data_IF_694555657968
#
_entry.id   IF_694555657968
#
_cell.length_a   1.000
_cell.length_b   1.000
_cell.length_c   1.000
_cell.angle_alpha   90.00
_cell.angle_beta   90.00
_cell.angle_gamma   90.00
#
_symmetry.space_group_name_H-M   'P 1'
#
loop_
_entity.id
_entity.type
_entity.pdbx_description
1 polymer ?
#
# COMPACT_ATOMS: atom_id res chain seq x y z
N UNK A 1 -65.99 -9.70 68.32
CA UNK A 1 -64.82 -8.27 68.76
C UNK A 1 -64.71 -7.97 67.41
N UNK A 2 -65.34 -7.17 66.92
CA UNK A 2 -65.27 -6.34 65.51
C UNK A 2 -63.98 -4.58 65.77
N UNK A 3 -63.33 -4.96 65.13
CA UNK A 3 -62.35 -3.60 64.52
C UNK A 3 -63.22 -2.82 64.03
N UNK A 4 -63.99 -2.08 63.83
CA UNK A 4 -64.14 -0.69 62.89
C UNK A 4 -63.38 0.03 62.88
N UNK A 5 -62.51 -0.81 62.04
CA UNK A 5 -61.04 0.14 61.47
C UNK A 5 -61.87 1.79 61.00
N UNK A 6 -62.16 2.78 61.82
CA UNK A 6 -62.30 4.28 61.13
C UNK A 6 -61.12 4.10 60.04
N UNK A 7 -61.64 4.04 58.94
CA UNK A 7 -60.81 5.03 57.61
C UNK A 7 -61.11 6.24 57.82
N UNK A 8 -60.38 6.90 58.71
CA UNK A 8 -60.13 8.55 58.28
C UNK A 8 -60.44 8.94 56.95
N UNK A 9 -61.44 9.68 56.23
CA UNK A 9 -61.79 10.17 55.07
C UNK A 9 -60.63 11.11 55.07
N UNK A 10 -59.37 10.93 55.24
CA UNK A 10 -58.43 12.28 55.19
C UNK A 10 -57.93 12.55 54.07
N UNK A 11 -58.84 13.66 53.81
CA UNK A 11 -59.17 14.65 52.48
C UNK A 11 -57.56 14.88 52.16
N UNK A 12 -56.89 14.23 50.87
CA UNK A 12 -55.74 14.69 50.93
C UNK A 12 -55.16 15.82 50.67
N UNK A 13 -54.07 16.01 51.72
CA UNK A 13 -53.59 17.32 51.78
C UNK A 13 -52.67 17.91 50.52
N UNK A 14 -53.27 19.30 49.99
CA UNK A 14 -52.69 19.41 48.94
C UNK A 14 -51.37 20.55 49.06
N UNK A 15 -50.77 20.34 48.08
CA UNK A 15 -49.28 21.01 48.34
C UNK A 15 -49.39 22.18 47.21
N UNK A 16 -48.74 23.30 47.43
CA UNK A 16 -49.12 24.44 47.05
C UNK A 16 -47.38 25.08 46.71
N UNK A 17 -47.32 24.87 45.63
CA UNK A 17 -45.05 25.68 45.45
C UNK A 17 -45.52 26.31 44.30
N UNK A 18 -44.43 27.60 44.76
CA UNK A 18 -44.02 28.54 43.95
C UNK A 18 -42.42 28.60 42.96
N UNK A 19 -42.69 28.09 41.81
CA UNK A 19 -41.51 28.20 40.98
C UNK A 19 -41.38 29.40 40.31
N UNK A 20 -41.50 30.80 40.95
CA UNK A 20 -41.65 31.98 40.36
C UNK A 20 -41.09 32.77 41.91
N UNK A 21 -40.43 33.76 41.57
CA UNK A 21 -40.37 34.51 42.54
C UNK A 21 -40.90 35.50 43.15
N UNK A 22 -42.25 35.50 42.57
CA UNK A 22 -43.35 36.42 42.78
C UNK A 22 -44.58 36.11 43.70
N UNK A 23 -44.63 36.33 44.73
CA UNK A 23 -45.40 35.55 45.78
C UNK A 23 -47.14 35.97 45.04
N UNK A 24 -47.29 36.70 44.63
CA UNK A 24 -48.89 37.19 44.09
C UNK A 24 -49.38 36.66 43.59
N UNK A 25 -48.74 35.61 42.76
CA UNK A 25 -49.36 34.20 42.11
C UNK A 25 -49.94 33.25 43.21
N UNK A 26 -48.98 33.25 44.03
CA UNK A 26 -49.23 31.78 45.41
C UNK A 26 -50.51 32.50 45.80
N UNK A 27 -50.63 33.95 46.09
CA UNK A 27 -51.67 34.86 46.97
C UNK A 27 -52.73 34.19 46.72
N UNK A 28 -52.71 34.42 44.94
CA UNK A 28 -54.16 33.99 44.10
C UNK A 28 -54.39 32.67 43.86
N UNK A 29 -53.70 31.84 43.72
CA UNK A 29 -54.08 30.65 44.28
C UNK A 29 -54.46 30.54 45.29
N UNK A 30 -54.23 30.63 46.24
CA UNK A 30 -54.29 30.52 47.61
C UNK A 30 -55.91 30.93 48.03
N UNK A 31 -56.20 32.16 47.54
CA UNK A 31 -57.41 32.82 47.49
C UNK A 31 -58.44 32.08 46.40
N UNK A 32 -58.04 31.71 45.48
CA UNK A 32 -59.09 30.75 44.75
C UNK A 32 -59.37 29.57 45.18
N UNK A 33 -58.67 28.68 46.09
CA UNK A 33 -58.48 27.56 46.57
C UNK A 33 -59.40 28.02 47.86
N UNK A 34 -59.68 28.80 48.56
CA UNK A 34 -60.55 29.48 49.18
C UNK A 34 -61.63 29.76 48.99
N UNK A 35 -62.21 29.81 47.75
CA UNK A 35 -63.43 29.91 47.10
C UNK A 35 -63.69 28.53 46.66
N UNK A 36 -62.83 27.53 46.58
CA UNK A 36 -63.43 26.13 46.22
C UNK A 36 -64.27 25.09 47.30
N UNK A 37 -65.50 24.36 46.68
CA UNK A 37 -66.45 23.48 47.68
C UNK A 37 -66.34 22.32 46.96
N UNK A 38 -66.22 21.63 47.86
CA UNK A 38 -65.63 21.33 49.18
C UNK A 38 -63.72 22.27 49.62
N UNK A 39 -63.63 22.67 50.25
CA UNK A 39 -62.42 23.49 49.86
C UNK A 39 -61.23 22.39 50.29
N UNK A 40 -59.79 23.02 50.00
CA UNK A 40 -59.21 21.81 50.08
C UNK A 40 -58.53 22.50 51.26
N UNK A 41 -57.53 21.36 51.94
CA UNK A 41 -56.40 21.49 53.07
C UNK A 41 -54.91 21.82 52.32
N UNK A 42 -54.54 22.85 52.28
CA UNK A 42 -53.64 23.29 51.58
C UNK A 42 -52.33 23.59 52.05
N UNK A 43 -51.47 22.97 52.17
CA UNK A 43 -49.54 23.25 52.84
C UNK A 43 -49.07 24.28 51.87
N UNK A 44 -47.81 25.47 52.19
CA UNK A 44 -47.42 25.74 50.92
C UNK A 44 -45.70 24.96 51.43
N UNK A 45 -45.24 24.42 50.26
CA UNK A 45 -43.97 23.72 50.08
C UNK A 45 -42.78 24.76 49.08
N UNK A 46 -41.16 24.82 49.82
CA UNK A 46 -40.31 25.49 49.37
C UNK A 46 -39.93 25.81 48.07
N UNK A 47 -40.10 24.05 48.04
CA UNK A 47 -39.69 23.20 46.18
C UNK A 47 -40.54 22.66 46.13
N UNK A 48 -40.38 21.98 44.50
CA UNK A 48 -41.42 21.10 44.26
C UNK A 48 -40.69 19.88 44.43
N UNK A 49 -39.90 19.57 45.21
CA UNK A 49 -39.19 18.14 45.71
C UNK A 49 -39.69 17.87 47.25
N UNK A 50 -39.85 19.03 48.15
CA UNK A 50 -40.13 19.00 49.16
C UNK A 50 -41.86 18.69 48.98
N UNK A 51 -42.65 19.36 48.18
CA UNK A 51 -43.85 18.94 47.81
C UNK A 51 -44.26 17.42 47.33
N UNK A 52 -43.14 16.79 46.32
CA UNK A 52 -43.32 15.27 46.74
C UNK A 52 -43.00 14.64 47.75
N UNK A 53 -43.03 14.83 48.44
CA UNK A 53 -42.88 13.93 49.62
C UNK A 53 -44.01 13.62 50.11
N UNK A 54 -44.86 14.38 50.00
CA UNK A 54 -46.46 13.95 51.24
C UNK A 54 -47.39 13.06 49.74
N UNK A 55 -48.57 12.75 49.77
CA UNK A 55 -48.90 11.72 49.03
C UNK A 55 -49.66 12.21 48.30
N UNK A 56 -50.14 13.73 48.73
CA UNK A 56 -51.49 14.47 47.37
C UNK A 56 -50.85 15.22 46.48
N UNK A 57 -52.32 15.70 45.86
CA UNK A 57 -52.15 16.52 44.52
C UNK A 57 -51.13 17.69 45.11
N UNK A 58 -50.23 17.86 43.41
CA UNK A 58 -49.17 19.17 44.12
C UNK A 58 -49.31 20.25 42.84
N UNK A 59 -49.98 21.87 43.29
CA UNK A 59 -49.86 22.66 42.53
C UNK A 59 -48.84 23.66 42.78
N UNK A 60 -48.16 23.55 41.46
CA UNK A 60 -46.90 24.22 40.76
C UNK A 60 -47.23 25.53 40.04
N UNK A 61 -46.92 26.57 40.68
CA UNK A 61 -47.28 28.00 39.80
C UNK A 61 -45.70 28.46 39.17
N UNK A 62 -45.83 28.48 37.73
CA UNK A 62 -44.57 28.60 37.13
C UNK A 62 -44.68 29.53 35.66
N UNK A 63 -43.93 30.61 35.55
CA UNK A 63 -43.54 31.38 34.76
C UNK A 63 -43.46 30.60 33.31
N UNK A 64 -43.38 31.12 32.60
CA UNK A 64 -43.43 30.62 30.83
C UNK A 64 -41.50 30.55 30.51
N UNK A 65 -41.27 29.62 30.26
CA UNK A 65 -39.57 29.27 29.95
C UNK A 65 -38.75 31.03 29.20
N UNK A 66 -39.71 31.37 28.12
CA UNK A 66 -38.96 32.82 28.13
C UNK A 66 -39.08 34.16 28.76
N UNK A 67 -40.33 33.93 29.46
CA UNK A 67 -40.32 34.93 31.08
C UNK A 67 -39.40 34.72 31.68
N UNK A 68 -39.18 33.51 32.64
CA UNK A 68 -37.92 33.29 33.46
C UNK A 68 -36.87 33.60 32.34
N UNK A 69 -36.37 33.42 31.49
CA UNK A 69 -35.08 33.88 30.59
C UNK A 69 -35.11 35.63 30.73
N UNK A 70 -36.36 35.82 30.37
CA UNK A 70 -36.40 37.33 30.17
C UNK A 70 -36.27 38.40 31.53
N UNK A 71 -36.65 38.12 32.59
CA UNK A 71 -36.40 37.96 33.89
C UNK A 71 -34.87 38.50 34.25
N UNK A 72 -34.15 37.25 33.76
CA UNK A 72 -32.50 37.12 34.17
C UNK A 72 -31.82 38.15 33.46
N UNK A 73 -32.16 37.99 31.83
CA UNK A 73 -31.76 39.10 31.19
C UNK A 73 -32.08 40.54 31.91
N UNK A 74 -33.29 40.72 32.24
CA UNK A 74 -33.55 42.20 32.64
C UNK A 74 -33.07 42.57 33.90
N UNK A 75 -32.62 41.65 34.36
CA UNK A 75 -31.57 41.67 35.96
C UNK A 75 -30.54 41.96 35.80
N UNK A 76 -29.51 41.85 34.41
CA UNK A 76 -28.15 42.19 34.13
C UNK A 76 -27.47 40.87 34.07
N UNK A 77 -27.79 39.72 33.97
CA UNK A 77 -27.33 38.48 33.42
C UNK A 77 -26.99 38.49 32.27
N UNK A 78 -25.86 37.85 32.16
CA UNK A 78 -25.01 37.34 30.80
C UNK A 78 -26.19 36.28 29.89
N UNK A 79 -26.31 36.31 28.80
CA UNK A 79 -26.97 35.75 27.68
C UNK A 79 -26.91 34.35 28.24
N UNK A 80 -24.96 34.05 27.78
CA UNK A 80 -25.01 32.60 28.07
C UNK A 80 -24.86 31.70 29.59
N UNK A 81 -25.08 32.90 30.67
CA UNK A 81 -25.12 32.14 31.72
C UNK A 81 -26.30 32.26 32.22
N UNK A 82 -27.50 33.47 32.01
CA UNK A 82 -28.93 33.09 31.70
C UNK A 82 -29.51 31.88 31.08
N UNK A 83 -29.22 31.35 30.09
CA UNK A 83 -29.25 29.78 29.31
C UNK A 83 -28.96 28.93 30.03
N UNK A 84 -27.50 29.14 30.80
CA UNK A 84 -27.40 27.52 31.12
C UNK A 84 -27.74 27.61 32.67
N UNK A 85 -28.03 27.88 33.31
CA UNK A 85 -28.95 29.06 34.99
C UNK A 85 -30.11 27.51 34.58
N UNK A 86 -30.99 28.76 33.61
CA UNK A 86 -32.45 28.01 33.06
C UNK A 86 -32.27 26.44 32.66
N UNK A 87 -31.33 26.19 31.96
CA UNK A 87 -31.43 24.61 31.11
C UNK A 87 -31.03 23.89 32.58
N UNK A 88 -30.21 24.20 33.47
CA UNK A 88 -30.25 23.60 34.27
C UNK A 88 -31.13 23.06 35.55
N UNK A 89 -32.31 24.71 35.68
CA UNK A 89 -33.33 24.71 36.33
C UNK A 89 -34.61 23.97 35.63
N UNK A 90 -34.37 23.77 34.74
CA UNK A 90 -35.74 23.27 34.03
C UNK A 90 -35.44 21.92 33.86
N UNK A 91 -34.03 21.33 33.32
CA UNK A 91 -34.01 19.50 33.92
C UNK A 91 -34.13 19.22 34.70
N UNK A 92 -33.82 20.24 36.13
CA UNK A 92 -34.02 19.39 37.00
C UNK A 92 -35.94 19.35 37.52
N UNK A 93 -36.19 20.27 37.45
CA UNK A 93 -38.11 20.86 36.97
C UNK A 93 -38.86 19.10 36.52
N UNK A 94 -38.14 19.48 34.67
CA UNK A 94 -38.89 18.30 33.78
C UNK A 94 -38.54 16.91 34.66
N UNK A 95 -37.42 16.58 35.01
CA UNK A 95 -37.12 15.09 35.91
C UNK A 95 -37.74 14.84 36.70
N UNK A 96 -38.45 15.75 37.85
CA UNK A 96 -39.33 15.91 38.96
C UNK A 96 -41.01 15.34 38.17
N UNK A 97 -41.21 16.50 37.15
CA UNK A 97 -42.61 16.04 36.64
C UNK A 97 -42.85 15.25 36.32
N UNK A 98 -41.86 14.61 34.95
CA UNK A 98 -41.70 13.33 34.33
C UNK A 98 -41.94 12.09 35.45
N UNK A 99 -41.48 12.22 36.83
CA UNK A 99 -41.26 11.19 37.95
C UNK A 99 -43.21 10.91 38.63
N UNK A 100 -43.54 12.25 38.76
CA UNK A 100 -44.65 12.62 39.62
C UNK A 100 -45.70 13.06 38.64
N UNK A 101 -46.04 12.75 37.33
CA UNK A 101 -46.99 13.46 36.11
C UNK A 101 -48.27 13.72 36.77
N UNK A 102 -48.58 12.21 37.43
CA UNK A 102 -49.98 11.95 37.65
C UNK A 102 -50.37 12.66 39.06
N UNK A 103 -49.59 13.57 39.97
CA UNK A 103 -50.09 14.53 40.98
C UNK A 103 -49.86 15.97 40.73
N UNK A 104 -48.49 16.41 39.96
CA UNK A 104 -48.40 17.85 39.86
C UNK A 104 -49.66 18.45 38.33
N UNK A 105 -49.89 19.44 38.78
CA UNK A 105 -50.13 19.99 37.74
C UNK A 105 -49.57 21.59 37.51
N UNK A 106 -49.20 21.95 36.81
CA UNK A 106 -48.00 23.50 36.46
C UNK A 106 -49.12 24.24 35.89
N UNK A 107 -49.40 25.38 36.79
CA UNK A 107 -50.00 26.54 36.62
C UNK A 107 -49.11 27.81 36.16
N UNK A 108 -49.76 28.44 34.88
CA UNK A 108 -49.01 29.61 34.25
C UNK A 108 -49.45 30.59 35.55
N UNK A 109 -48.33 31.64 35.69
CA UNK A 109 -48.10 32.54 36.43
C UNK A 109 -48.83 34.07 36.05
N UNK A 110 -49.10 34.05 34.66
CA UNK A 110 -49.66 35.13 34.00
C UNK A 110 -51.12 34.86 34.03
N UNK A 111 -51.14 33.22 33.85
CA UNK A 111 -53.20 32.90 33.06
C UNK A 111 -53.39 33.08 34.50
N UNK A 112 -52.40 32.43 35.92
CA UNK A 112 -53.23 32.67 37.13
C UNK A 112 -53.93 34.77 37.65
N UNK A 113 -52.74 34.86 37.28
CA UNK A 113 -53.23 36.76 37.55
C UNK A 113 -53.77 37.14 36.90
N UNK A 114 -53.68 37.22 35.44
CA UNK A 114 -54.74 37.81 34.37
C UNK A 114 -56.09 37.09 33.84
N UNK A 115 -56.39 36.20 33.97
CA UNK A 115 -57.61 35.46 33.73
C UNK A 115 -57.61 33.95 34.56
N UNK A 116 -57.62 34.02 35.83
CA UNK A 116 -57.97 32.69 36.61
C UNK A 116 -59.34 31.99 36.08
N UNK A 117 -60.04 32.39 35.96
CA UNK A 117 -61.19 31.73 35.48
C UNK A 117 -60.62 30.57 34.23
N UNK A 118 -59.82 30.97 33.72
CA UNK A 118 -59.39 29.79 32.56
C UNK A 118 -59.30 28.25 32.94
N UNK A 119 -58.75 28.37 34.65
CA UNK A 119 -57.92 27.59 34.86
C UNK A 119 -58.81 26.53 35.62
N UNK A 120 -60.12 27.11 35.89
CA UNK A 120 -61.29 27.04 37.06
C UNK A 120 -61.47 25.29 36.59
N UNK A 121 -61.97 24.70 35.41
CA UNK A 121 -62.38 23.95 34.95
C UNK A 121 -60.69 22.78 35.00
N UNK A 122 -59.35 23.18 34.38
CA UNK A 122 -58.54 21.81 34.72
C UNK A 122 -58.34 21.52 36.57
N UNK A 123 -58.60 22.77 37.48
CA UNK A 123 -58.61 22.72 38.65
C UNK A 123 -59.56 21.95 39.12
N UNK A 124 -60.69 22.32 38.33
CA UNK A 124 -62.19 21.19 39.35
C UNK A 124 -61.77 19.70 39.04
N UNK A 125 -61.71 19.43 37.61
CA UNK A 125 -61.37 18.13 37.37
C UNK A 125 -60.28 17.68 37.89
N UNK A 126 -58.99 18.32 38.16
CA UNK A 126 -57.52 17.73 39.23
C UNK A 126 -58.27 17.71 40.66
N UNK A 127 -59.19 18.18 41.29
CA UNK A 127 -58.89 18.14 42.71
C UNK A 127 -60.39 17.75 42.84
N UNK A 128 -61.26 17.99 41.89
CA UNK A 128 -62.95 17.25 42.09
C UNK A 128 -63.26 18.26 43.38
N UNK A 129 -63.52 19.50 42.97
CA UNK A 129 -63.75 20.26 43.44
C UNK A 129 -64.47 21.77 42.72
N UNK A 130 -65.49 21.74 42.87
CA UNK A 130 -66.53 23.21 42.29
C UNK A 130 -65.58 25.00 42.89
N UNK A 131 -66.11 25.32 42.01
CA UNK A 131 -64.94 26.86 42.20
C UNK A 131 -66.24 28.03 42.34
N UNK A 132 -66.41 28.74 43.29
CA UNK A 132 -67.71 29.74 43.20
C UNK A 132 -67.13 31.02 42.75
N UNK A 133 -67.34 32.18 43.64
CA UNK A 133 -66.80 33.21 43.43
C UNK A 133 -65.08 33.52 43.03
N UNK A 134 -64.83 33.76 41.48
CA UNK A 134 -63.36 33.99 41.39
C UNK A 134 -63.02 35.54 41.60
N UNK A 135 -61.29 35.14 42.38
CA UNK A 135 -60.68 36.48 42.78
C UNK A 135 -60.87 37.37 41.33
N UNK A 136 -60.52 38.22 41.90
CA UNK A 136 -60.54 39.41 41.18
C UNK A 136 -58.92 39.72 39.96
N UNK A 137 -59.32 39.90 38.68
CA UNK A 137 -57.63 40.29 38.65
C UNK A 137 -56.33 40.74 38.95
N UNK A 138 -55.55 40.37 39.07
CA UNK A 138 -54.06 40.87 39.02
C UNK A 138 -53.39 41.58 38.14
N UNK A 139 -52.59 42.60 38.27
CA UNK A 139 -51.96 43.25 37.63
C UNK A 139 -51.01 42.51 37.44
N UNK A 140 -50.51 41.62 36.26
CA UNK A 140 -49.27 41.20 36.24
C UNK A 140 -48.32 41.94 36.39
N UNK A 141 -47.33 41.65 37.04
CA UNK A 141 -45.88 42.79 37.17
C UNK A 141 -45.51 42.87 36.04
N UNK A 142 -45.49 44.29 34.98
CA UNK A 142 -45.20 45.01 34.03
C UNK A 142 -43.32 45.42 34.36
N UNK A 143 -42.46 44.57 33.62
CA UNK A 143 -40.82 44.45 33.78
C UNK A 143 -40.72 45.44 32.92
N UNK A 144 -40.06 47.22 33.17
CA UNK A 144 -39.69 47.91 31.86
C UNK A 144 -38.46 47.31 31.38
N UNK A 145 -38.56 47.06 30.18
CA UNK A 145 -37.86 46.59 28.72
C UNK A 145 -37.85 44.90 29.20
N UNK A 146 -38.75 44.08 29.22
CA UNK A 146 -39.20 42.99 29.24
C UNK A 146 -39.43 42.64 27.94
N UNK A 147 -39.91 43.61 27.05
CA UNK A 147 -40.49 43.17 25.57
C UNK A 147 -39.12 42.71 24.64
N UNK A 148 -38.20 43.34 24.73
CA UNK A 148 -36.89 43.37 24.28
C UNK A 148 -36.10 42.03 24.71
N UNK A 149 -36.40 41.86 26.38
CA UNK A 149 -35.14 41.07 26.93
C UNK A 149 -36.35 39.37 26.40
N UNK A 150 -37.63 39.65 26.09
CA UNK A 150 -38.71 38.44 26.05
C UNK A 150 -38.44 38.15 24.90
N UNK A 151 -38.01 38.68 23.57
CA UNK A 151 -37.70 38.83 21.92
C UNK A 151 -36.75 37.89 22.19
N UNK A 152 -35.47 38.07 22.79
CA UNK A 152 -34.24 37.65 22.98
C UNK A 152 -34.35 36.50 23.74
N UNK A 153 -35.03 36.49 24.65
CA UNK A 153 -35.45 34.79 25.23
C UNK A 153 -35.84 34.00 24.28
N UNK A 154 -37.00 34.68 23.49
CA UNK A 154 -37.64 33.33 22.45
C UNK A 154 -36.72 33.33 21.42
N UNK A 155 -35.80 34.36 21.20
CA UNK A 155 -34.86 33.61 20.19
C UNK A 155 -33.44 32.71 20.89
N UNK A 156 -33.18 32.92 22.17
CA UNK A 156 -32.31 31.96 22.33
C UNK A 156 -32.90 30.84 22.75
N UNK A 157 -34.24 30.87 23.52
CA UNK A 157 -34.58 29.23 23.11
C UNK A 157 -34.44 28.79 22.16
N UNK A 158 -35.13 29.31 20.93
CA UNK A 158 -35.08 28.55 19.74
C UNK A 158 -34.16 28.30 18.76
N UNK A 159 -32.29 29.15 19.45
CA UNK A 159 -31.43 29.06 18.76
C UNK A 159 -30.72 27.18 18.98
N UNK A 160 -31.03 26.71 19.81
CA UNK A 160 -30.19 25.58 19.69
C UNK A 160 -31.65 24.43 20.14
N UNK A 161 -31.75 23.36 19.27
CA UNK A 161 -32.49 22.07 19.15
C UNK A 161 -32.76 21.47 20.97
N UNK A 162 -31.98 21.38 21.63
CA UNK A 162 -32.14 20.71 23.08
C UNK A 162 -32.25 22.32 24.20
N UNK A 163 -32.30 23.05 23.92
CA UNK A 163 -33.14 24.59 24.71
C UNK A 163 -34.33 24.22 24.00
N UNK A 164 -35.18 24.35 22.92
CA UNK A 164 -36.17 24.78 22.34
C UNK A 164 -37.33 23.47 22.95
N UNK A 165 -36.58 21.94 22.58
CA UNK A 165 -37.19 21.27 23.00
C UNK A 165 -37.52 20.99 24.79
N UNK A 166 -36.73 21.73 25.39
CA UNK A 166 -36.63 21.87 27.20
C UNK A 166 -37.99 22.48 27.05
N UNK A 167 -37.75 23.83 26.43
CA UNK A 167 -39.11 25.05 26.49
C UNK A 167 -40.32 24.24 26.45
N UNK A 168 -40.40 23.58 25.41
CA UNK A 168 -41.45 22.84 24.55
C UNK A 168 -42.24 22.27 25.26
N UNK A 169 -41.59 21.49 26.03
CA UNK A 169 -42.20 19.98 26.95
C UNK A 169 -42.47 20.90 28.23
N UNK A 170 -41.70 22.37 28.94
CA UNK A 170 -41.92 22.61 30.00
C UNK A 170 -43.28 23.43 29.82
N UNK A 171 -43.38 24.41 28.75
CA UNK A 171 -44.38 25.01 28.06
C UNK A 171 -45.88 24.36 28.11
N UNK A 172 -45.69 22.85 27.31
CA UNK A 172 -46.83 21.82 27.62
C UNK A 172 -46.95 21.22 28.53
N UNK A 173 -46.30 21.34 29.69
CA UNK A 173 -46.94 20.97 30.64
C UNK A 173 -47.49 21.92 31.56
N UNK A 174 -47.39 23.18 31.55
CA UNK A 174 -48.22 24.27 31.97
C UNK A 174 -49.51 24.43 31.17
N UNK A 175 -50.60 24.23 32.64
CA UNK A 175 -52.14 24.35 32.10
C UNK A 175 -52.03 25.86 32.31
N UNK A 176 -53.17 26.56 31.07
CA UNK A 176 -53.94 27.84 30.95
C UNK A 176 -53.16 28.56 30.02
N UNK A 177 -51.66 28.33 29.58
CA UNK A 177 -51.30 29.03 28.19
C UNK A 177 -51.94 29.71 27.31
N UNK A 178 -52.23 30.64 27.06
CA UNK A 178 -52.31 32.06 26.73
C UNK A 178 -50.98 32.69 26.48
N UNK A 179 -49.93 32.25 25.06
CA UNK A 179 -49.26 32.95 24.71
C UNK A 179 -49.87 34.22 24.32
N UNK A 180 -49.95 35.16 24.60
CA UNK A 180 -50.10 36.58 24.05
C UNK A 180 -49.87 36.49 22.29
N UNK A 181 -50.28 36.71 21.54
CA UNK A 181 -49.69 37.45 20.46
C UNK A 181 -48.63 38.33 20.47
N UNK A 182 -47.41 38.11 20.43
CA UNK A 182 -46.85 39.46 20.78
C UNK A 182 -47.12 40.75 19.94
N UNK A 183 -47.44 41.83 21.12
CA UNK A 183 -48.46 42.85 20.15
C UNK A 183 -47.15 43.94 19.64
N UNK A 184 -47.35 43.65 18.19
CA UNK A 184 -46.43 44.81 17.57
C UNK A 184 -46.22 45.96 18.51
N UNK A 185 -46.80 46.93 18.79
CA UNK A 185 -47.15 48.34 19.04
C UNK A 185 -46.13 48.08 20.78
N UNK A 186 -46.08 46.97 21.71
CA UNK A 186 -45.26 47.06 22.75
C UNK A 186 -43.50 46.89 21.95
N UNK A 187 -43.17 45.97 21.30
CA UNK A 187 -42.14 46.15 20.63
C UNK A 187 -41.52 47.62 19.95
N UNK A 188 -42.55 48.09 19.07
CA UNK A 188 -42.12 49.64 18.52
C UNK A 188 -41.90 50.23 19.78
N UNK A 189 -42.88 50.22 20.56
CA UNK A 189 -42.35 51.64 21.87
C UNK A 189 -41.08 50.74 23.07
N UNK A 190 -40.85 49.19 23.32
CA UNK A 190 -39.48 48.97 23.23
C UNK A 190 -38.14 49.57 22.35
N UNK A 191 -38.59 49.29 21.16
CA UNK A 191 -37.39 50.30 20.33
C UNK A 191 -37.29 51.42 20.19
N UNK A 192 -38.39 52.41 20.23
CA UNK A 192 -38.28 53.79 20.64
C UNK A 192 -37.47 54.19 21.72
N UNK A 193 -38.06 53.56 22.77
CA UNK A 193 -37.49 53.62 24.39
C UNK A 193 -35.84 53.39 24.50
N UNK A 194 -35.16 52.46 23.67
CA UNK A 194 -33.99 51.75 23.46
C UNK A 194 -33.28 52.91 22.80
N UNK A 195 -33.60 53.54 21.49
CA UNK A 195 -33.08 54.40 20.55
C UNK A 195 -33.29 55.61 21.34
N UNK A 196 -33.90 56.02 22.42
CA UNK A 196 -34.36 57.63 22.83
C UNK A 196 -32.90 57.20 23.82
N UNK A 197 -32.86 55.93 24.61
CA UNK A 197 -31.88 55.89 25.75
C UNK A 197 -30.62 55.72 25.23
N UNK A 198 -29.87 55.51 23.27
CA UNK A 198 -29.17 55.36 22.84
C UNK A 198 -28.30 56.45 23.15
N UNK A 199 -27.04 56.32 24.20
CA UNK A 199 -26.32 57.60 24.31
C UNK A 199 -25.55 57.52 23.13
N UNK A 200 -24.57 58.63 22.58
CA UNK A 200 -23.96 58.69 21.80
C UNK A 200 -22.91 57.95 21.45
N UNK A 201 -22.47 56.83 22.54
CA UNK A 201 -21.33 55.90 22.72
C UNK A 201 -21.85 54.67 21.78
N UNK A 202 -22.92 54.70 21.55
CA UNK A 202 -23.96 53.12 21.23
C UNK A 202 -23.56 53.78 19.37
N UNK A 203 -23.71 55.03 19.32
CA UNK A 203 -23.36 55.63 17.53
C UNK A 203 -22.06 55.59 17.11
N UNK A 204 -20.95 55.15 18.00
CA UNK A 204 -19.61 55.42 17.84
C UNK A 204 -19.12 53.88 17.73
N UNK A 205 -20.18 53.30 18.51
CA UNK A 205 -19.91 51.53 18.56
C UNK A 205 -20.08 51.43 17.55
N UNK A 206 -21.33 51.77 17.59
CA UNK A 206 -21.89 50.56 15.63
C UNK A 206 -21.36 51.27 14.28
N UNK A 207 -20.72 52.70 14.42
CA UNK A 207 -19.36 52.61 13.11
C UNK A 207 -18.21 52.09 13.75
N UNK A 208 -17.58 51.84 14.77
CA UNK A 208 -16.39 51.03 15.43
C UNK A 208 -17.03 49.58 14.25
N UNK A 209 -18.01 49.22 14.81
CA UNK A 209 -18.34 47.79 14.20
C UNK A 209 -18.12 47.43 13.27
N UNK A 210 -19.18 48.81 12.24
CA UNK A 210 -19.38 48.68 10.56
C UNK A 210 -17.56 48.84 10.20
N UNK A 211 -17.04 49.12 10.71
CA UNK A 211 -15.56 49.74 10.37
C UNK A 211 -14.67 48.04 10.44
N UNK A 212 -14.93 47.74 11.68
CA UNK A 212 -14.58 46.24 11.64
C UNK A 212 -14.89 45.39 10.82
N UNK A 213 -16.02 45.32 10.43
CA UNK A 213 -16.91 44.25 9.99
C UNK A 213 -16.50 44.35 8.63
N UNK A 214 -16.02 46.10 8.03
CA UNK A 214 -15.44 45.90 6.52
C UNK A 214 -14.11 45.69 6.50
N UNK A 215 -13.15 46.36 7.54
CA UNK A 215 -11.77 45.32 7.75
C UNK A 215 -11.30 43.89 7.14
N UNK A 216 -12.59 43.12 8.04
CA UNK A 216 -12.57 41.58 7.83
C UNK A 216 -13.24 41.11 6.83
N UNK A 217 -14.37 42.12 5.92
CA UNK A 217 -14.38 41.24 5.26
C UNK A 217 -13.53 41.76 3.74
N UNK A 218 -12.68 42.55 3.93
CA UNK A 218 -11.37 43.16 3.13
C UNK A 218 -10.51 42.05 3.29
N UNK A 219 -9.96 41.34 4.48
CA UNK A 219 -8.74 40.86 5.02
C UNK A 219 -9.71 39.23 4.67
N UNK A 220 -11.10 38.57 4.53
CA UNK A 220 -11.77 37.47 4.04
C UNK A 220 -11.24 37.48 2.34
N UNK A 221 -11.53 38.10 2.06
CA UNK A 221 -11.73 38.86 -0.19
C UNK A 221 -10.10 38.65 -0.01
N UNK A 222 -8.91 38.94 0.75
CA UNK A 222 -7.56 38.78 0.71
C UNK A 222 -6.99 37.52 0.76
N UNK A 223 -7.79 36.88 2.06
CA UNK A 223 -7.25 35.61 2.29
C UNK A 223 -7.94 34.75 1.00
N UNK A 224 -8.97 34.68 0.33
CA UNK A 224 -9.28 34.07 -0.79
C UNK A 224 -8.60 33.82 -2.02
N UNK A 225 -8.01 35.24 -1.95
CA UNK A 225 -7.27 35.51 -3.45
C UNK A 225 -5.73 34.39 -3.21
N UNK A 226 -5.26 34.60 -1.38
CA UNK A 226 -4.00 33.80 -1.23
C UNK A 226 -4.69 32.21 -1.51
N UNK A 227 -5.52 31.97 -0.86
CA UNK A 227 -5.80 30.65 -1.15
C UNK A 227 -5.99 30.57 -2.51
N UNK A 228 -6.66 30.91 -3.46
CA UNK A 228 -6.84 30.77 -5.21
C UNK A 228 -5.68 30.85 -5.64
N UNK A 229 -4.50 31.54 -5.24
CA UNK A 229 -3.23 31.59 -5.77
C UNK A 229 -2.17 30.40 -5.83
N UNK A 230 -2.77 30.17 -4.13
CA UNK A 230 -1.63 29.09 -3.91
C UNK A 230 -2.65 27.42 -4.22
N UNK A 231 -3.66 27.46 -4.34
CA UNK A 231 -4.13 26.17 -4.85
C UNK A 231 -3.68 26.01 -6.59
N UNK A 232 -3.64 27.12 -7.09
CA UNK A 232 -3.19 27.09 -8.48
C UNK A 232 -1.61 27.09 -8.50
N UNK A 233 -0.87 27.39 -7.62
CA UNK A 233 0.46 27.24 -7.46
C UNK A 233 1.00 25.62 -7.34
N UNK A 234 -0.19 24.88 -6.39
CA UNK A 234 -0.38 23.84 -6.28
C UNK A 234 -0.45 23.09 -7.26
N UNK A 235 -1.49 22.92 -8.03
CA UNK A 235 -1.83 22.58 -9.22
C UNK A 235 -1.04 22.46 -10.41
N UNK A 236 -0.24 23.74 -10.43
CA UNK A 236 1.14 23.82 -11.48
C UNK A 236 1.90 22.83 -10.72
N UNK A 237 2.63 22.85 -9.65
CA UNK A 237 3.97 22.01 -9.11
C UNK A 237 3.48 20.70 -9.39
N UNK A 238 2.21 19.81 -8.86
CA UNK A 238 1.26 18.80 -9.39
C UNK A 238 1.67 17.94 -10.87
N UNK A 239 1.59 19.48 -11.18
CA UNK A 239 1.80 18.92 -12.92
C UNK A 239 3.07 19.15 -13.89
N UNK A 240 4.03 19.75 -12.97
CA UNK A 240 5.56 19.40 -13.29
C UNK A 240 5.80 18.09 -12.62
N UNK A 241 5.32 17.54 -11.17
CA UNK A 241 5.73 16.39 -10.57
C UNK A 241 5.39 15.31 -11.86
N UNK A 242 4.46 15.41 -11.99
CA UNK A 242 3.06 14.26 -12.76
C UNK A 242 4.22 14.07 -14.32
N UNK A 243 4.78 15.21 -14.91
CA UNK A 243 5.50 15.47 -16.17
C UNK A 243 6.94 14.55 -15.51
N UNK A 244 7.51 14.73 -14.48
CA UNK A 244 8.92 14.14 -14.34
C UNK A 244 8.81 12.89 -14.11
N UNK A 245 7.66 12.66 -13.45
CA UNK A 245 7.41 10.57 -13.20
C UNK A 245 7.56 10.35 -14.56
N UNK A 246 6.71 10.85 -15.45
CA UNK A 246 6.38 9.95 -16.26
C UNK A 246 7.78 10.26 -17.88
N UNK A 247 8.66 11.40 -17.14
CA UNK A 247 9.93 11.12 -18.06
C UNK A 247 11.18 10.27 -17.21
N UNK A 248 10.76 9.80 -16.16
CA UNK A 248 11.67 9.06 -15.23
C UNK A 248 11.12 7.54 -15.77
N UNK A 249 9.77 7.49 -15.77
CA UNK A 249 9.43 5.97 -16.70
C UNK A 249 10.14 5.61 -18.03
N UNK A 250 9.74 6.55 -19.12
CA UNK A 250 10.42 6.33 -20.02
C UNK A 250 11.68 6.14 -19.88
N UNK A 251 12.27 7.02 -19.48
CA UNK A 251 13.94 6.61 -19.00
C UNK A 251 14.36 5.44 -18.75
N UNK A 252 13.31 4.47 -17.57
CA UNK A 252 13.72 3.61 -17.18
C UNK A 252 13.16 2.36 -18.21
N UNK A 253 11.91 2.68 -19.17
CA UNK A 253 11.80 1.59 -19.88
C UNK A 253 12.68 1.79 -21.00
N UNK A 254 13.88 2.76 -21.16
CA UNK A 254 14.82 3.07 -22.32
C UNK A 254 15.90 2.04 -22.00
N UNK A 255 16.23 2.18 -20.44
CA UNK A 255 17.15 1.71 -19.57
C UNK A 255 16.94 0.27 -19.65
N UNK A 256 15.76 -0.74 -19.03
CA UNK A 256 15.70 -1.99 -19.74
C UNK A 256 15.99 -2.45 -20.98
N UNK A 257 15.63 -1.62 -22.06
CA UNK A 257 15.45 -2.30 -23.22
C UNK A 257 16.90 -1.92 -23.87
N UNK A 258 17.75 -1.16 -23.16
CA UNK A 258 19.09 -1.26 -23.35
C UNK A 258 20.02 -2.60 -22.85
N UNK A 259 19.46 -2.71 -21.46
CA UNK A 259 20.25 -3.92 -20.64
C UNK A 259 19.91 -5.16 -22.11
N UNK A 260 18.45 -4.96 -22.05
CA UNK A 260 17.96 -6.27 -22.65
C UNK A 260 18.82 -6.58 -24.21
N UNK A 261 18.96 -5.48 -24.81
CA UNK A 261 19.85 -6.04 -26.11
C UNK A 261 21.11 -5.90 -25.81
N UNK A 262 22.20 -5.53 -24.89
CA UNK A 262 23.16 -5.58 -24.17
C UNK A 262 23.48 -7.42 -23.78
N UNK A 263 21.97 -7.75 -23.10
CA UNK A 263 22.24 -9.12 -22.39
C UNK A 263 22.53 -9.73 -23.55
N UNK A 264 21.32 -9.45 -24.64
CA UNK A 264 21.40 -10.17 -26.11
C UNK A 264 22.60 -10.53 -26.84
N UNK A 265 23.37 -9.39 -26.99
CA UNK A 265 24.62 -9.15 -27.41
C UNK A 265 25.51 -10.29 -27.09
N UNK A 266 25.64 -10.22 -25.63
CA UNK A 266 26.33 -10.83 -24.42
C UNK A 266 26.04 -12.25 -25.00
N UNK A 267 24.82 -12.74 -24.61
CA UNK A 267 25.01 -14.10 -24.90
C UNK A 267 25.20 -14.52 -26.41
N UNK A 268 25.10 -14.15 -27.75
CA UNK A 268 25.74 -14.01 -28.90
C UNK A 268 27.04 -14.20 -28.92
N UNK A 269 27.41 -13.32 -28.50
CA UNK A 269 28.88 -13.51 -28.04
C UNK A 269 29.47 -14.98 -27.64
N UNK A 270 29.11 -14.84 -26.05
CA UNK A 270 29.18 -16.26 -25.61
C UNK A 270 28.98 -17.73 -26.28
N UNK A 271 28.10 -17.58 -27.42
CA UNK A 271 27.53 -18.80 -28.02
C UNK A 271 28.84 -18.71 -29.38
N UNK A 272 29.33 -17.61 -30.05
CA UNK A 272 30.46 -17.31 -31.04
C UNK A 272 31.86 -18.24 -30.21
N UNK A 273 31.73 -16.97 -28.88
CA UNK A 273 33.13 -18.28 -28.19
C UNK A 273 32.97 -19.57 -28.25
N UNK A 274 31.79 -20.16 -27.63
CA UNK A 274 31.85 -21.30 -27.54
C UNK A 274 32.17 -22.28 -28.65
N UNK A 275 31.18 -21.85 -29.46
CA UNK A 275 31.58 -22.03 -30.94
C UNK A 275 32.97 -22.65 -31.68
N UNK A 276 33.80 -21.37 -31.77
CA UNK A 276 35.19 -21.21 -31.54
C UNK A 276 36.08 -22.09 -30.76
N UNK A 277 35.85 -22.17 -29.33
CA UNK A 277 36.18 -23.06 -28.62
C UNK A 277 36.35 -24.58 -28.80
N UNK A 278 35.18 -24.90 -29.83
CA UNK A 278 34.73 -26.12 -29.85
C UNK A 278 35.79 -26.33 -31.40
N UNK A 279 35.72 -25.61 -32.25
CA UNK A 279 36.34 -25.42 -33.20
C UNK A 279 38.29 -25.58 -33.12
N UNK A 280 37.94 -24.86 -32.34
CA UNK A 280 39.79 -25.25 -32.04
C UNK A 280 39.96 -26.35 -31.10
N UNK A 281 39.35 -27.15 -30.21
CA UNK A 281 39.42 -28.41 -29.61
C UNK A 281 39.76 -29.43 -30.98
N UNK A 282 38.65 -29.14 -31.87
CA UNK A 282 38.84 -29.90 -33.09
C UNK A 282 39.94 -29.62 -34.14
N UNK A 283 40.24 -28.59 -34.10
CA UNK A 283 41.56 -29.13 -34.88
C UNK A 283 42.59 -29.50 -34.30
N UNK A 284 42.78 -28.98 -32.88
CA UNK A 284 43.69 -29.31 -31.71
C UNK A 284 44.04 -31.09 -32.28
N UNK A 285 42.87 -31.44 -32.16
CA UNK A 285 42.57 -32.86 -31.88
C UNK A 285 43.27 -33.46 -33.70
N UNK A 286 42.56 -33.08 -34.75
CA UNK A 286 43.37 -33.24 -35.90
C UNK A 286 44.80 -32.96 -36.04
N UNK A 287 45.30 -31.55 -35.54
CA UNK A 287 46.60 -31.57 -35.70
C UNK A 287 47.36 -32.87 -34.88
N UNK A 288 47.15 -33.15 -33.59
CA UNK A 288 47.41 -34.24 -32.82
C UNK A 288 46.96 -35.57 -33.94
N UNK A 289 46.25 -35.59 -33.92
CA UNK A 289 46.31 -37.13 -35.15
C UNK A 289 47.05 -36.91 -36.43
N UNK A 290 47.18 -35.56 -37.09
CA UNK A 290 48.00 -35.30 -38.00
C UNK A 290 49.43 -35.97 -37.72
N UNK A 291 50.21 -35.14 -36.43
CA UNK A 291 51.18 -35.67 -36.05
C UNK A 291 51.49 -36.59 -35.72
N UNK A 292 50.48 -37.73 -35.02
CA UNK A 292 50.79 -39.29 -35.30
C UNK A 292 51.18 -39.90 -36.15
N UNK A 293 50.34 -39.77 -37.16
CA UNK A 293 50.59 -39.88 -38.41
C UNK A 293 51.93 -39.30 -38.85
N UNK A 294 52.43 -38.14 -39.07
CA UNK A 294 53.75 -38.12 -39.32
C UNK A 294 54.80 -38.99 -38.82
N UNK A 295 54.87 -39.34 -37.29
CA UNK A 295 55.61 -40.12 -36.80
C UNK A 295 55.59 -41.31 -36.83
N UNK A 296 54.63 -41.90 -37.45
CA UNK A 296 54.34 -43.28 -38.26
C UNK A 296 55.09 -43.54 -39.33
N UNK A 297 54.53 -42.09 -40.44
CA UNK A 297 55.29 -42.33 -41.94
C UNK A 297 56.81 -42.12 -41.44
N UNK A 298 57.46 -41.52 -40.71
CA UNK A 298 58.95 -41.15 -39.92
C UNK A 298 59.70 -42.22 -39.82
N UNK A 299 59.04 -43.10 -39.07
CA UNK A 299 59.26 -44.34 -38.45
C UNK A 299 59.22 -45.56 -39.74
N UNK A 300 58.56 -45.20 -40.42
CA UNK A 300 58.11 -45.97 -42.07
C UNK A 300 60.09 -46.02 -42.98
N UNK A 301 60.00 -44.35 -43.01
CA UNK A 301 61.21 -43.67 -44.02
C UNK A 301 62.24 -44.35 -42.86
N UNK A 302 62.20 -44.21 -41.39
CA UNK A 302 63.74 -44.98 -40.46
C UNK A 302 64.02 -46.79 -41.06
N UNK A 303 62.89 -47.09 -41.19
CA UNK A 303 63.23 -48.54 -40.98
C UNK A 303 63.34 -49.05 -42.65
N UNK A 304 62.52 -48.45 -43.57
CA UNK A 304 62.50 -48.58 -45.08
C UNK A 304 64.61 -48.10 -45.41
N UNK A 305 65.36 -46.72 -45.10
CA UNK A 305 66.44 -46.58 -44.57
C UNK A 305 67.32 -47.38 -44.22
N UNK A 306 66.98 -48.03 -42.88
CA UNK A 306 68.07 -49.36 -42.89
C UNK A 306 67.87 -50.51 -43.42
N UNK A 307 66.58 -50.84 -43.93
CA UNK A 307 66.99 -51.92 -44.92
C UNK A 307 67.37 -51.74 -45.81
N UNK A 308 67.31 -50.23 -46.37
CA UNK A 308 68.36 -50.16 -47.89
C UNK A 308 69.60 -50.03 -47.36
N UNK A 309 70.00 -49.63 -46.05
CA UNK A 309 71.37 -49.80 -45.93
C UNK A 309 71.66 -51.18 -45.68
N UNK A 310 71.10 -52.12 -44.92
CA UNK A 310 71.26 -53.28 -44.63
C UNK A 310 71.62 -54.19 -46.13
N UNK A 311 70.25 -54.12 -47.41
CA UNK A 311 70.49 -53.92 -49.03
C UNK A 311 72.35 -53.94 -49.13
N UNK A 312 72.23 -52.36 -49.37
CA UNK A 312 73.33 -52.07 -49.46
C UNK A 312 74.95 -52.52 -49.09
N UNK A 313 74.40 -53.08 -47.93
CA UNK A 313 75.67 -53.78 -47.61
C UNK A 313 76.02 -54.91 -47.70
N UNK A 314 74.77 -56.11 -47.93
CA UNK A 314 74.65 -57.16 -48.65
C UNK A 314 75.15 -57.12 -50.00
N UNK A 315 74.64 -56.63 -51.00
CA UNK A 315 75.39 -55.66 -52.25
C UNK A 315 76.52 -56.11 -52.49
N UNK A 316 76.90 -54.78 -51.58
CA UNK A 316 78.58 -54.59 -51.24
C UNK A 316 79.00 -56.30 -51.13
N UNK A 317 78.90 -56.82 -49.97
CA UNK A 317 79.72 -58.51 -50.03
C UNK A 317 79.57 -58.97 -50.68
N UNK A 318 78.13 -59.19 -51.78
CA UNK A 318 77.88 -59.80 -53.00
C UNK A 318 78.95 -59.35 -53.91
N UNK A 319 78.86 -57.86 -54.29
CA UNK A 319 80.20 -57.52 -55.39
C UNK A 319 81.59 -58.52 -54.51
N UNK A 320 82.02 -58.10 -52.96
CA UNK A 320 83.16 -58.51 -52.91
C UNK A 320 83.31 -60.24 -53.19
N UNK A 321 82.34 -60.85 -52.82
CA UNK A 321 82.32 -62.62 -53.40
C UNK A 321 82.40 -62.61 -54.72
N UNK A 322 81.90 -61.72 -55.78
CA UNK A 322 81.95 -61.62 -56.91
C UNK A 322 83.49 -61.11 -57.48
N UNK A 323 83.86 -60.29 -57.08
CA UNK A 323 85.35 -60.35 -56.98
C UNK A 323 86.03 -61.22 -57.26
N UNK A 324 86.33 -61.71 -55.94
CA UNK A 324 87.33 -63.01 -55.02
C UNK A 324 86.81 -64.28 -56.13
N UNK A 325 85.31 -64.24 -56.79
CA UNK A 325 85.33 -65.36 -57.64
C UNK A 325 85.76 -65.30 -58.80
N UNK A 326 86.23 -63.80 -59.00
CA UNK A 326 86.51 -63.52 -61.01
C UNK A 326 88.07 -63.76 -60.72
N UNK A 327 88.48 -63.49 -59.29
CA UNK A 327 89.98 -63.78 -59.41
C UNK A 327 90.27 -64.81 -58.73
N UNK A 328 89.60 -65.52 -58.56
CA UNK A 328 89.96 -67.18 -58.66
C UNK A 328 89.22 -68.28 -59.63
N UNK A 329 88.59 -67.32 -60.56
CA UNK A 329 88.60 -68.07 -62.08
C UNK A 329 89.83 -66.85 -62.66
N UNK A 330 90.24 -66.03 -62.59
CA UNK A 330 91.38 -65.64 -63.02
C UNK A 330 92.67 -66.59 -63.43
N UNK A 331 92.87 -66.62 -61.83
CA UNK A 331 93.86 -67.54 -61.27
C UNK A 331 93.96 -68.87 -61.94
N UNK A 332 92.40 -69.66 -62.01
CA UNK A 332 91.90 -70.98 -62.33
C UNK A 332 92.27 -70.94 -63.98
N UNK A 333 92.03 -69.60 -64.62
CA UNK A 333 92.41 -69.53 -66.32
C UNK A 333 94.14 -69.46 -66.12
N UNK A 334 94.55 -69.00 -65.91
CA UNK A 334 96.12 -68.36 -65.61
C UNK A 334 96.68 -70.19 -65.43
N UNK A 335 96.19 -70.75 -64.56
CA UNK A 335 96.33 -72.28 -64.13
C UNK A 335 96.59 -73.33 -65.50
N UNK A 336 95.08 -72.90 -65.97
CA UNK A 336 95.00 -73.88 -67.50
C UNK A 336 95.76 -73.01 -68.53
N UNK A 337 96.54 -71.85 -68.78
CA UNK A 337 97.24 -71.52 -70.01
C UNK A 337 98.49 -72.26 -69.84
N UNK A 338 98.62 -72.46 -68.35
CA UNK A 338 100.07 -72.46 -68.10
C UNK A 338 100.06 -74.03 -68.21
N UNK A 339 98.98 -74.73 -68.17
CA UNK A 339 99.38 -76.46 -68.29
C UNK A 339 99.13 -76.73 -69.78
N UNK A 340 97.81 -76.12 -70.50
CA UNK A 340 97.96 -75.77 -72.26
C UNK A 340 99.67 -75.55 -72.81
N UNK A 341 99.99 -74.56 -71.95
CA UNK A 341 101.56 -74.56 -72.61
C UNK A 341 102.53 -75.38 -72.19
N UNK A 342 102.39 -75.88 -71.29
CA UNK A 342 102.90 -77.34 -70.89
C UNK A 342 102.80 -78.74 -71.71
N UNK A 343 101.24 -78.44 -71.91
CA UNK A 343 100.90 -79.81 -73.00
C UNK A 343 101.43 -79.75 -74.19
N UNK A 344 101.94 -78.19 -74.87
CA UNK A 344 102.04 -78.12 -76.22
C UNK A 344 103.62 -78.45 -76.01
N UNK A 345 104.64 -78.02 -75.02
CA UNK A 345 105.39 -77.73 -75.34
C UNK A 345 105.78 -79.87 -75.08
N UNK A 346 105.47 -80.69 -74.57
CA UNK A 346 105.13 -82.32 -74.33
C UNK A 346 104.66 -82.60 -75.99
N UNK A 347 103.71 -82.04 -76.35
CA UNK A 347 103.35 -82.51 -77.64
C UNK A 347 104.35 -82.16 -78.77
N UNK A 348 105.13 -81.13 -78.44
CA UNK A 348 106.96 -80.57 -79.29
C UNK A 348 107.66 -81.61 -79.76
N UNK A 349 107.87 -82.00 -78.04
CA UNK A 349 108.83 -83.06 -77.58
C UNK A 349 108.42 -84.11 -78.15
N UNK A 350 107.23 -85.10 -77.83
CA UNK A 350 106.61 -86.01 -78.83
C UNK A 350 106.85 -86.22 -80.34
N UNK A 351 106.39 -85.02 -81.05
CA UNK A 351 106.17 -85.06 -82.68
C UNK A 351 108.22 -84.82 -82.66
N UNK A 352 108.92 -84.42 -81.79
CA UNK A 352 110.33 -84.26 -82.49
C UNK A 352 110.77 -85.62 -82.07
N UNK A 353 110.88 -86.49 -80.93
CA UNK A 353 110.48 -87.95 -80.58
C UNK A 353 109.97 -89.37 -81.99
N UNK A 354 109.60 -88.32 -82.55
CA UNK A 354 108.43 -89.33 -83.49
C UNK A 354 109.00 -89.16 -84.26
N UNK A 355 109.84 -87.75 -84.95
CA UNK A 355 110.61 -87.73 -86.00
C UNK A 355 111.96 -87.91 -86.02
N UNK A 356 112.55 -88.63 -85.04
CA UNK A 356 113.75 -89.17 -84.64
C UNK A 356 113.68 -90.54 -84.82
N UNK A 357 112.63 -91.28 -84.39
CA UNK A 357 111.98 -92.76 -84.38
C UNK A 357 111.74 -93.09 -86.29
N UNK A 358 111.16 -92.52 -87.04
CA UNK A 358 111.18 -92.12 -88.21
C UNK A 358 112.47 -92.35 -89.07
N UNK A 359 113.05 -91.06 -88.60
CA UNK A 359 114.64 -91.38 -89.21
C UNK A 359 115.48 -92.14 -89.12
N UNK A 360 115.00 -92.81 -88.15
CA UNK A 360 115.90 -94.38 -88.03
C UNK A 360 115.03 -95.36 -88.41
N UNK A 361 113.72 -95.11 -88.82
CA UNK A 361 112.64 -96.09 -89.71
C UNK A 361 113.63 -96.04 -91.50
N UNK A 362 113.93 -95.13 -91.70
CA UNK A 362 114.34 -94.82 -92.95
C UNK A 362 115.42 -94.93 -93.47
N UNK A 363 116.46 -95.06 -92.55
CA UNK A 363 117.67 -95.05 -92.36
C UNK A 363 118.35 -96.52 -93.15
N UNK A 364 119.15 -96.02 -93.94
CA UNK A 364 120.06 -97.33 -95.01
C UNK A 364 120.30 -98.70 -93.87
N UNK A 365 120.32 -98.73 -92.88
CA UNK A 365 120.98 -99.77 -91.96
C UNK A 365 120.00 -100.72 -91.72
N UNK A 366 118.13 -99.70 -91.42
CA UNK A 366 117.26 -100.85 -90.92
C UNK A 366 116.65 -101.34 -92.53
N UNK A 367 116.78 -100.97 -93.87
CA UNK A 367 116.45 -101.29 -95.21
C UNK A 367 117.36 -102.77 -95.38
N UNK A 368 117.96 -102.77 -95.08
CA UNK A 368 119.19 -103.76 -94.97
C UNK A 368 118.54 -105.27 -94.11
N UNK A 369 118.24 -104.61 -93.06
CA UNK A 369 117.08 -105.87 -91.97
C UNK A 369 116.78 -106.14 -92.55
N UNK A 370 115.47 -105.21 -93.03
CA UNK A 370 114.18 -105.72 -93.34
C UNK A 370 114.08 -106.71 -94.69
N UNK A 371 115.58 -106.69 -95.70
CA UNK A 371 115.98 -107.62 -96.84
C UNK A 371 115.96 -109.22 -96.71
N UNK A 372 116.59 -109.36 -95.15
CA UNK A 372 116.73 -110.30 -94.38
C UNK A 372 116.14 -111.22 -94.03
N UNK A 373 114.71 -110.60 -93.41
CA UNK A 373 113.35 -111.00 -92.69
C UNK A 373 112.68 -111.33 -93.74
N UNK A 374 112.51 -111.12 -95.45
CA UNK A 374 111.53 -110.90 -96.15
C UNK A 374 111.95 -112.91 -96.36
N UNK A 375 113.18 -112.79 -96.64
CA UNK A 375 113.73 -114.27 -97.01
C UNK A 375 113.52 -116.04 -95.76
N UNK A 376 112.88 -115.27 -94.25
CA UNK A 376 112.62 -116.36 -94.11
C UNK A 376 111.41 -116.83 -93.28
N UNK A 377 110.38 -116.23 -93.57
CA UNK A 377 108.90 -116.47 -93.82
C UNK A 377 108.19 -116.12 -94.57
N UNK A 378 107.89 -116.86 -95.10
CA UNK A 378 106.87 -117.04 -96.35
C UNK A 378 105.62 -116.61 -96.32
N UNK A 379 105.08 -115.62 -96.74
CA UNK A 379 103.80 -115.10 -96.89
C UNK A 379 102.84 -116.37 -97.27
N UNK A 380 101.48 -116.77 -96.10
CA UNK A 380 99.77 -116.38 -96.78
C UNK A 380 99.38 -115.30 -95.76
N UNK A 381 98.21 -115.05 -96.68
CA UNK A 381 97.73 -114.13 -97.04
C UNK A 381 97.00 -113.36 -95.72
#
# INVERSE_FOLDING_TARGET
MAQTDFQSDGTPVLTLVSLTEFPAATDMLTALLGAADPRPDSVVAATLEAALHGDGPVLAVAAMPERMLARALASGVPPSKAVADWQVWAEAQLALLRRARARVLLLGEDTLLATPGTLIKPLADRLGCGFGDLPSPATVPENPGAALHEILARHLLKSTPRLRGLAEEMSASIVGDLHPPLELAKLDRAFADLSAAADPRLALQQAALEESCRLLRAGLIELQHQLADETAARALLQAERDGLEARIAVEAEDAALREAAIGSELLEIGRDADARSREAKTLWSEAEALRGQMDVLRAKIDDRSARMRALELELAKADETCRSQAEMADLQQKDIDEQDRKLTALRGELDQARSELNHIHDSKSWKIAGAIRSIRYGFRK
#
